data_IF_207003605440
#
_entry.id   IF_207003605440
#
_cell.length_a   1.000
_cell.length_b   1.000
_cell.length_c   1.000
_cell.angle_alpha   90.00
_cell.angle_beta   90.00
_cell.angle_gamma   90.00
#
_symmetry.space_group_name_H-M   'P 1'
#
loop_
_entity.id
_entity.type
_entity.pdbx_description
1 polymer ?
#
# COMPACT_ATOMS: atom_id res chain seq x y z
N UNK A 1 3.32 46.97 -55.44
CA UNK A 1 4.00 46.51 -56.54
C UNK A 1 5.03 45.15 -56.24
N UNK A 2 4.48 44.16 -55.23
CA UNK A 2 3.47 42.95 -55.78
C UNK A 2 4.70 42.08 -56.98
N UNK A 3 5.10 41.01 -56.72
CA UNK A 3 5.94 39.78 -57.41
C UNK A 3 7.11 40.19 -57.37
N UNK A 4 8.09 38.92 -56.90
CA UNK A 4 7.45 37.38 -57.49
C UNK A 4 9.14 36.67 -56.97
N UNK A 5 8.76 35.25 -56.45
CA UNK A 5 8.32 34.42 -57.25
C UNK A 5 8.69 33.10 -56.53
N UNK A 6 7.75 31.84 -57.22
CA UNK A 6 7.88 30.48 -57.18
C UNK A 6 8.46 29.83 -55.99
N UNK A 7 7.82 28.62 -55.90
CA UNK A 7 6.70 27.85 -56.38
C UNK A 7 7.29 25.97 -55.30
N UNK A 8 6.43 24.74 -55.01
CA UNK A 8 5.66 24.07 -56.29
C UNK A 8 4.86 23.63 -54.88
N UNK A 9 3.39 22.99 -54.84
CA UNK A 9 2.64 22.21 -54.60
C UNK A 9 3.32 20.85 -54.34
N UNK A 10 2.74 19.88 -53.17
CA UNK A 10 2.45 18.16 -53.40
C UNK A 10 1.16 18.53 -52.33
N UNK A 11 0.48 18.31 -52.55
CA UNK A 11 -0.92 17.62 -51.57
C UNK A 11 -0.61 16.16 -51.68
N UNK A 12 -1.77 15.62 -50.20
CA UNK A 12 -1.63 14.21 -49.84
C UNK A 12 -3.00 14.28 -48.79
N UNK A 13 -3.57 14.05 -49.17
CA UNK A 13 -4.35 13.34 -48.79
C UNK A 13 -4.37 11.92 -48.25
N UNK A 14 -4.39 10.98 -46.92
CA UNK A 14 -5.11 10.67 -46.19
C UNK A 14 -4.69 10.40 -44.76
N UNK A 15 -5.42 10.89 -43.66
CA UNK A 15 -5.32 10.43 -42.28
C UNK A 15 -3.94 9.28 -41.55
N UNK A 16 -3.74 9.37 -40.40
CA UNK A 16 -3.17 10.75 -39.53
C UNK A 16 -2.17 10.31 -38.71
N UNK A 17 -2.13 11.63 -38.16
CA UNK A 17 -0.44 11.67 -37.84
C UNK A 17 -1.17 12.32 -35.93
N UNK A 18 -0.20 12.18 -35.10
CA UNK A 18 -0.36 12.81 -34.03
C UNK A 18 -0.09 14.10 -33.78
N UNK A 19 -1.66 15.35 -33.01
CA UNK A 19 -1.30 16.52 -32.68
C UNK A 19 -0.52 16.83 -31.48
N UNK A 20 0.06 17.83 -31.19
CA UNK A 20 0.79 18.07 -29.94
C UNK A 20 -0.86 19.07 -29.69
N UNK A 21 -0.95 18.95 -28.12
CA UNK A 21 -1.66 19.47 -27.75
C UNK A 21 -0.83 20.41 -26.42
N UNK A 22 -1.09 21.69 -26.27
CA UNK A 22 -0.79 22.52 -25.64
C UNK A 22 -1.74 22.91 -24.32
N UNK A 23 -0.87 22.86 -23.02
CA UNK A 23 -1.84 22.31 -21.90
C UNK A 23 -2.56 24.01 -21.59
N UNK A 24 -3.34 24.13 -20.98
CA UNK A 24 -4.18 25.39 -21.53
C UNK A 24 -4.15 26.12 -19.67
N UNK A 25 -4.06 27.09 -19.35
CA UNK A 25 -4.15 28.00 -17.93
C UNK A 25 -4.87 29.07 -18.15
N UNK A 26 -4.74 29.65 -16.92
CA UNK A 26 -5.61 30.93 -16.39
C UNK A 26 -4.91 31.59 -14.90
N UNK A 27 -4.87 32.89 -15.51
CA UNK A 27 -4.60 33.87 -14.57
C UNK A 27 -5.84 34.12 -13.50
N UNK A 28 -5.52 33.83 -12.13
CA UNK A 28 -6.56 34.53 -10.50
C UNK A 28 -5.96 35.55 -10.15
N UNK A 29 -6.76 36.19 -8.95
CA UNK A 29 -5.99 36.92 -8.43
C UNK A 29 -5.52 35.63 -6.87
N UNK A 30 -4.56 36.55 -6.04
CA UNK A 30 -3.63 35.60 -5.26
C UNK A 30 -4.61 36.05 -3.57
N UNK A 31 -4.95 34.83 -3.03
CA UNK A 31 -6.21 35.41 -2.05
C UNK A 31 -7.43 34.88 -2.26
N UNK A 32 -7.77 34.91 -3.81
CA UNK A 32 -9.46 34.65 -4.22
C UNK A 32 -9.37 33.39 -4.16
N UNK A 33 -9.24 32.46 -2.83
CA UNK A 33 -9.63 30.96 -2.71
C UNK A 33 -10.87 30.51 -3.75
N UNK A 34 -12.05 31.35 -3.91
CA UNK A 34 -13.24 30.99 -4.66
C UNK A 34 -12.93 31.16 -5.49
N UNK A 35 -12.64 31.99 -6.18
CA UNK A 35 -11.86 32.37 -7.72
C UNK A 35 -12.94 33.50 -8.32
N UNK A 36 -13.64 33.46 -7.29
CA UNK A 36 -14.73 34.81 -7.96
C UNK A 36 -14.30 35.98 -8.89
N UNK A 37 -13.00 36.34 -8.38
CA UNK A 37 -11.98 37.34 -9.21
C UNK A 37 -12.42 39.30 -7.81
N UNK A 38 -12.87 38.19 -6.12
CA UNK A 38 -12.65 38.75 -4.94
C UNK A 38 -11.84 38.41 -4.20
N UNK A 39 -11.36 38.97 -3.01
CA UNK A 39 -10.59 38.73 -1.91
C UNK A 39 -11.40 39.22 -0.72
N UNK A 40 -12.06 38.07 -0.09
CA UNK A 40 -13.00 38.69 1.53
C UNK A 40 -12.88 37.29 2.16
N UNK A 41 -13.82 37.68 2.87
CA UNK A 41 -13.55 37.07 4.45
C UNK A 41 -14.51 35.63 3.91
N UNK A 42 -15.08 35.32 2.89
CA UNK A 42 -15.33 33.55 2.48
C UNK A 42 -14.00 33.09 2.09
N UNK A 43 -13.20 33.82 1.61
CA UNK A 43 -11.81 32.78 1.04
C UNK A 43 -11.10 32.61 2.33
N UNK A 44 -10.89 33.13 2.96
CA UNK A 44 -10.04 32.95 4.89
C UNK A 44 -10.84 31.83 5.15
N UNK A 45 -12.18 31.54 5.49
CA UNK A 45 -12.84 30.80 5.59
C UNK A 45 -12.52 29.10 5.40
N UNK A 46 -12.53 29.24 3.68
CA UNK A 46 -11.63 27.97 2.43
C UNK A 46 -10.87 27.73 3.52
N UNK A 47 -9.70 28.80 3.28
CA UNK A 47 -8.18 28.57 3.83
C UNK A 47 -7.90 28.05 5.15
N UNK A 48 -8.84 28.52 5.96
CA UNK A 48 -8.78 27.47 7.57
C UNK A 48 -10.06 26.30 7.36
N UNK A 49 -10.22 25.88 6.28
CA UNK A 49 -10.70 24.75 6.82
C UNK A 49 -9.88 23.82 5.98
N UNK A 50 -9.34 23.82 4.92
CA UNK A 50 -8.01 23.20 4.51
C UNK A 50 -6.84 23.15 5.81
N UNK A 51 -6.34 24.02 6.34
CA UNK A 51 -5.72 24.01 7.65
C UNK A 51 -5.64 23.33 8.17
N UNK A 52 -7.08 22.40 8.60
CA UNK A 52 -7.19 21.22 9.79
C UNK A 52 -8.15 20.47 9.22
N UNK A 53 -7.55 19.90 8.08
CA UNK A 53 -8.12 18.69 7.38
C UNK A 53 -9.51 18.45 7.07
N UNK A 54 -10.59 19.22 7.34
CA UNK A 54 -12.11 19.34 7.07
C UNK A 54 -11.95 19.55 5.39
N UNK A 55 -11.17 19.91 4.62
CA UNK A 55 -11.61 19.52 3.14
C UNK A 55 -10.57 19.32 2.48
N UNK A 56 -10.88 18.75 0.77
CA UNK A 56 -9.70 18.63 -0.15
C UNK A 56 -9.40 19.80 -0.73
N UNK A 57 -8.61 20.28 -0.68
CA UNK A 57 -7.44 21.16 -1.60
C UNK A 57 -6.85 20.92 -2.52
N UNK A 58 -6.65 21.20 -3.98
CA UNK A 58 -5.77 20.76 -4.81
C UNK A 58 -5.00 21.93 -4.82
N UNK A 59 -4.03 21.79 -6.35
CA UNK A 59 -2.23 22.50 -5.95
C UNK A 59 -2.68 23.97 -6.42
N UNK A 60 -3.74 23.90 -7.21
CA UNK A 60 -4.27 25.12 -7.48
C UNK A 60 -5.00 26.08 -5.96
N UNK A 61 -5.84 25.44 -4.93
CA UNK A 61 -6.10 25.93 -4.04
C UNK A 61 -5.15 26.56 -3.11
N UNK A 62 -3.64 25.38 -3.04
CA UNK A 62 -2.73 26.05 -2.23
C UNK A 62 -1.76 27.14 -3.05
N UNK A 63 -1.31 26.97 -4.42
CA UNK A 63 -1.34 28.06 -5.35
C UNK A 63 -2.14 28.97 -4.74
N UNK A 64 -3.21 29.38 -4.40
CA UNK A 64 -3.80 30.65 -4.80
C UNK A 64 -4.06 30.96 -3.00
N UNK A 65 -4.09 30.39 -2.22
CA UNK A 65 -4.38 30.38 -0.74
C UNK A 65 -3.22 30.53 0.64
N UNK A 66 -2.02 29.89 -0.17
CA UNK A 66 -0.42 30.14 0.50
C UNK A 66 0.01 31.51 0.72
N UNK A 67 -0.77 32.33 1.11
CA UNK A 67 -0.60 33.85 1.02
C UNK A 67 0.96 34.57 1.85
N UNK A 68 1.80 33.47 3.08
CA UNK A 68 2.68 33.77 3.48
C UNK A 68 3.85 33.05 2.30
N UNK A 69 3.82 32.17 1.45
CA UNK A 69 4.72 31.26 0.85
C UNK A 69 5.30 30.40 1.61
N UNK A 70 4.44 29.42 2.87
CA UNK A 70 5.28 28.86 3.42
C UNK A 70 5.07 27.36 2.98
N UNK A 71 4.40 27.28 1.80
CA UNK A 71 3.79 26.13 1.31
C UNK A 71 3.00 25.10 1.42
N UNK A 72 2.14 26.20 2.52
CA UNK A 72 0.99 25.38 3.08
C UNK A 72 -0.17 26.19 3.14
N UNK A 73 -1.59 25.63 3.54
CA UNK A 73 -2.50 26.55 3.97
C UNK A 73 -2.56 26.63 5.75
N UNK A 74 -2.05 27.65 6.03
CA UNK A 74 -2.36 27.57 7.61
C UNK A 74 -3.48 28.85 8.35
N UNK A 75 -3.72 28.52 9.54
CA UNK A 75 -4.50 29.72 10.27
C UNK A 75 -3.65 31.01 10.09
N UNK A 76 -2.40 31.07 9.51
CA UNK A 76 -2.01 32.12 9.52
C UNK A 76 -2.06 32.89 7.94
N UNK A 77 -2.35 31.79 6.82
CA UNK A 77 -3.09 32.66 5.71
C UNK A 77 -4.00 33.07 6.10
N UNK A 78 -5.70 32.06 6.06
CA UNK A 78 -6.74 32.75 6.41
C UNK A 78 -6.58 34.04 7.22
N UNK A 79 -6.09 34.27 8.27
CA UNK A 79 -5.54 35.90 8.67
C UNK A 79 -5.00 36.39 8.12
N UNK A 80 -4.03 36.33 7.23
CA UNK A 80 -3.59 37.45 5.96
C UNK A 80 -4.52 37.45 4.77
N UNK A 81 -5.34 36.71 4.23
CA UNK A 81 -6.44 36.74 3.31
C UNK A 81 -7.51 37.92 4.09
N UNK A 82 -8.35 37.66 5.44
CA UNK A 82 -9.18 38.68 6.31
C UNK A 82 -8.05 40.24 6.26
N UNK A 83 -7.21 40.25 6.42
CA UNK A 83 -6.41 41.42 6.28
C UNK A 83 -6.35 42.46 4.62
N UNK A 84 -6.18 41.37 3.68
CA UNK A 84 -6.28 41.74 2.68
C UNK A 84 -7.51 42.50 1.82
N UNK A 85 -8.08 41.75 2.30
CA UNK A 85 -10.03 42.12 1.98
C UNK A 85 -10.97 43.31 2.59
N UNK A 86 -10.12 43.93 3.72
CA UNK A 86 -10.34 45.21 4.03
C UNK A 86 -9.22 46.12 4.02
N UNK A 87 -8.07 45.96 2.80
CA UNK A 87 -7.16 46.75 2.57
C UNK A 87 -6.31 47.13 4.13
N UNK A 88 -6.06 46.69 4.72
CA UNK A 88 -5.29 46.82 6.04
C UNK A 88 -3.62 46.59 5.65
N UNK A 89 -3.50 45.32 4.95
CA UNK A 89 -2.05 44.89 4.10
C UNK A 89 -2.33 44.89 2.57
N UNK A 90 -1.51 44.67 1.60
CA UNK A 90 -1.65 44.08 0.56
C UNK A 90 -0.42 42.88 0.17
N UNK A 91 -0.76 41.35 -0.35
CA UNK A 91 0.11 40.67 -0.78
C UNK A 91 1.10 40.97 -1.66
N UNK A 92 1.81 40.37 -1.56
CA UNK A 92 3.49 40.80 -2.47
C UNK A 92 3.43 40.21 -3.67
N UNK A 93 1.98 39.27 -4.35
CA UNK A 93 1.85 38.99 -5.69
C UNK A 93 0.61 39.43 -5.62
N UNK A 94 -0.21 40.02 -6.48
CA UNK A 94 -1.29 40.49 -6.95
C UNK A 94 -2.27 39.24 -8.04
N UNK A 95 -1.85 38.53 -8.39
CA UNK A 95 -1.93 36.72 -9.35
C UNK A 95 -0.90 36.01 -9.62
N UNK A 96 -1.70 35.02 -9.19
CA UNK A 96 -1.66 33.51 -9.83
C UNK A 96 -2.08 33.11 -11.36
N UNK A 97 -0.50 32.21 -11.66
CA UNK A 97 -1.12 31.73 -13.43
C UNK A 97 -1.34 30.31 -12.64
N UNK A 98 -2.52 29.60 -12.69
CA UNK A 98 -3.01 28.06 -12.65
C UNK A 98 -3.23 27.41 -14.16
N UNK A 99 -2.84 25.90 -14.30
CA UNK A 99 -3.28 24.98 -15.20
C UNK A 99 -4.33 23.99 -14.80
N UNK A 100 -4.81 23.66 -16.07
CA UNK A 100 -6.00 23.07 -15.69
C UNK A 100 -4.97 21.73 -14.59
N UNK A 101 -4.07 20.83 -14.79
CA UNK A 101 -3.23 20.15 -13.99
C UNK A 101 -2.91 20.54 -12.98
N UNK A 102 -3.35 21.95 -12.12
CA UNK A 102 -2.91 21.84 -11.12
C UNK A 102 -4.27 21.54 -10.17
N UNK A 103 -5.34 21.45 -11.09
CA UNK A 103 -6.49 21.55 -10.31
C UNK A 103 -7.21 19.71 -10.40
N UNK A 104 -6.47 18.66 -10.81
CA UNK A 104 -6.49 17.38 -11.04
C UNK A 104 -5.55 17.00 -9.80
N UNK A 105 -4.58 17.82 -9.33
CA UNK A 105 -3.44 17.45 -8.11
C UNK A 105 -4.23 17.59 -6.73
N UNK A 106 -4.81 16.95 -6.58
CA UNK A 106 -5.53 17.30 -4.99
C UNK A 106 -4.49 16.54 -3.98
N UNK A 107 -4.58 17.43 -2.47
CA UNK A 107 -3.70 17.35 -1.16
C UNK A 107 -4.15 16.61 -0.42
N UNK A 108 -5.40 16.83 0.19
CA UNK A 108 -6.43 16.35 1.43
C UNK A 108 -7.04 15.85 1.76
N UNK A 109 -7.05 14.40 2.03
CA UNK A 109 -8.14 14.05 3.14
C UNK A 109 -9.74 13.69 2.12
N UNK A 110 -10.41 12.37 1.91
CA UNK A 110 -11.54 12.27 2.07
C UNK A 110 -12.14 11.48 3.31
N UNK A 111 -13.57 12.14 3.40
CA UNK A 111 -14.44 11.04 4.20
C UNK A 111 -14.68 9.75 4.02
N UNK A 112 -14.18 8.83 4.75
CA UNK A 112 -14.01 7.18 4.80
C UNK A 112 -14.73 7.18 5.82
N UNK A 113 -15.77 7.35 6.97
CA UNK A 113 -16.48 6.99 8.02
C UNK A 113 -17.08 6.01 7.49
N UNK A 114 -17.53 5.92 6.14
CA UNK A 114 -18.65 4.98 5.71
C UNK A 114 -17.89 3.46 4.55
N UNK A 115 -16.96 4.08 4.50
CA UNK A 115 -16.09 3.18 3.52
C UNK A 115 -15.69 1.90 3.73
N UNK A 116 -15.53 1.77 4.99
CA UNK A 116 -15.40 0.80 5.87
C UNK A 116 -16.96 -0.05 6.48
N UNK A 117 -18.07 0.40 6.03
CA UNK A 117 -18.92 -0.14 6.56
C UNK A 117 -19.23 -1.60 5.48
N UNK A 118 -18.19 -2.03 5.30
CA UNK A 118 -18.77 -3.52 4.34
C UNK A 118 -18.86 -4.99 5.51
N UNK A 119 -19.70 -5.32 5.88
CA UNK A 119 -20.33 -6.48 6.18
C UNK A 119 -19.55 -7.93 5.86
N UNK A 120 -19.25 -8.39 6.96
CA UNK A 120 -18.17 -9.88 6.92
C UNK A 120 -18.83 -10.58 5.79
N UNK A 121 -17.94 -10.96 5.16
CA UNK A 121 -18.39 -12.61 4.09
C UNK A 121 -19.15 -13.42 5.20
N UNK A 122 -20.21 -14.13 4.62
CA UNK A 122 -20.90 -15.68 4.99
C UNK A 122 -19.65 -16.37 5.32
N UNK A 123 -19.32 -17.33 6.29
CA UNK A 123 -18.83 -18.46 6.24
C UNK A 123 -19.18 -19.54 4.96
N UNK A 124 -18.37 -20.42 4.21
CA UNK A 124 -18.62 -21.28 3.53
C UNK A 124 -19.28 -22.16 4.59
N UNK A 125 -20.39 -23.14 3.89
CA UNK A 125 -20.92 -24.50 4.29
C UNK A 125 -19.55 -25.24 5.19
N UNK A 126 -19.67 -26.04 6.39
CA UNK A 126 -18.70 -26.49 6.87
C UNK A 126 -19.22 -28.24 6.06
N UNK A 127 -18.04 -29.21 5.70
CA UNK A 127 -18.12 -30.78 5.86
C UNK A 127 -18.97 -30.76 6.23
N UNK A 128 -20.16 -31.84 6.01
CA UNK A 128 -21.16 -32.65 6.63
C UNK A 128 -20.11 -34.40 6.50
N UNK A 129 -19.11 -34.61 6.48
CA UNK A 129 -18.07 -35.85 6.62
C UNK A 129 -17.66 -36.00 7.97
N UNK A 130 -17.87 -36.91 9.11
CA UNK A 130 -17.74 -37.14 9.97
C UNK A 130 -16.26 -37.31 10.04
N UNK A 131 -15.94 -37.12 11.20
CA UNK A 131 -13.92 -37.14 11.63
C UNK A 131 -13.26 -36.30 10.82
N UNK A 132 -14.12 -34.94 10.75
CA UNK A 132 -13.10 -34.02 9.47
C UNK A 132 -12.94 -32.88 10.56
N UNK A 133 -12.01 -31.77 10.38
CA UNK A 133 -11.36 -30.77 10.66
C UNK A 133 -11.67 -30.17 9.35
N UNK A 134 -12.55 -29.02 9.38
CA UNK A 134 -13.28 -27.83 8.96
C UNK A 134 -12.40 -26.80 8.78
N UNK A 135 -11.23 -26.15 7.96
CA UNK A 135 -11.13 -24.61 8.65
C UNK A 135 -11.44 -23.28 7.22
N UNK A 136 -11.67 -22.37 7.49
CA UNK A 136 -12.43 -21.30 7.07
C UNK A 136 -11.32 -20.46 6.94
N UNK A 137 -10.41 -19.84 6.34
CA UNK A 137 -8.63 -19.08 6.44
C UNK A 137 -9.20 -18.00 5.33
N UNK A 138 -9.08 -16.81 5.89
CA UNK A 138 -9.41 -15.42 5.77
C UNK A 138 -8.12 -14.24 5.49
N UNK A 139 -8.44 -13.92 4.42
CA UNK A 139 -6.99 -12.61 3.47
C UNK A 139 -5.68 -13.54 3.66
N UNK A 140 -4.77 -13.32 2.55
CA UNK A 140 -3.55 -13.68 2.28
C UNK A 140 -2.38 -12.82 2.75
N UNK A 141 -1.41 -13.63 3.27
CA UNK A 141 -0.07 -13.03 3.82
C UNK A 141 -0.14 -13.17 5.29
N UNK A 142 0.32 -12.30 5.95
CA UNK A 142 0.46 -12.20 7.59
C UNK A 142 -0.52 -11.11 7.83
N UNK A 143 -0.73 -10.41 6.95
CA UNK A 143 -1.87 -8.80 7.15
C UNK A 143 -1.13 -7.79 7.74
N UNK A 144 -0.04 -7.66 8.19
CA UNK A 144 0.56 -6.58 8.52
C UNK A 144 0.89 -5.36 7.90
N UNK A 145 0.80 -4.32 8.03
CA UNK A 145 0.91 -3.15 7.26
C UNK A 145 -0.04 -2.75 5.71
N UNK A 146 0.50 -2.66 4.59
CA UNK A 146 0.32 -2.64 3.33
C UNK A 146 -0.63 -3.91 2.89
N UNK A 147 -2.10 -3.75 2.83
CA UNK A 147 -2.40 -4.32 1.92
C UNK A 147 -2.20 -4.41 0.43
N UNK A 148 -2.12 -5.50 -0.16
CA UNK A 148 -1.52 -4.92 -1.85
C UNK A 148 -3.08 -4.77 -2.69
N UNK A 149 -3.83 -5.79 -2.56
CA UNK A 149 -5.62 -5.51 -3.28
C UNK A 149 -6.31 -4.58 -1.97
N UNK A 150 -5.73 -4.06 -0.99
CA UNK A 150 -6.30 -3.23 -0.55
C UNK A 150 -6.49 -2.09 -1.11
N UNK A 151 -4.80 -1.60 -1.09
CA UNK A 151 -4.32 -0.57 -2.04
C UNK A 151 -5.27 -0.40 -3.52
N UNK A 152 -5.13 -1.53 -3.60
CA UNK A 152 -6.30 -1.17 -5.75
C UNK A 152 -7.42 -0.65 -5.22
N UNK A 153 -8.33 -1.69 -4.08
CA UNK A 153 -9.58 -0.63 -3.91
C UNK A 153 -9.42 0.51 -3.47
N UNK A 154 -8.36 0.88 -2.65
CA UNK A 154 -8.37 2.65 -2.23
C UNK A 154 -8.05 3.32 -3.39
N UNK A 155 -6.93 3.21 -4.38
CA UNK A 155 -7.19 3.77 -5.38
C UNK A 155 -8.54 3.77 -6.66
N UNK A 156 -9.21 3.10 -6.36
CA UNK A 156 -10.30 2.60 -7.13
C UNK A 156 -11.75 3.53 -6.41
N UNK A 157 -11.25 4.24 -5.35
CA UNK A 157 -11.84 5.24 -4.30
C UNK A 157 -11.71 6.51 -4.45
N UNK A 158 -10.26 6.45 -5.56
CA UNK A 158 -9.71 7.87 -5.65
C UNK A 158 -8.09 8.54 -4.83
N UNK A 159 -8.20 7.33 -4.06
CA UNK A 159 -7.05 7.69 -3.17
C UNK A 159 -5.80 7.88 -3.57
N UNK A 160 -4.71 8.68 -3.46
CA UNK A 160 -3.61 8.52 -4.00
C UNK A 160 -2.63 7.86 -3.45
N UNK A 161 -1.33 7.14 -4.02
CA UNK A 161 -0.03 6.61 -3.07
C UNK A 161 -0.25 7.12 -1.80
N UNK A 162 0.54 8.34 -1.26
CA UNK A 162 0.52 9.01 -0.02
C UNK A 162 -0.57 8.73 1.06
N UNK A 163 -2.12 8.91 0.29
CA UNK A 163 -2.94 8.56 1.31
C UNK A 163 -3.16 7.11 1.29
N UNK A 164 -2.70 6.36 0.94
CA UNK A 164 -3.26 4.71 0.46
C UNK A 164 -1.77 4.74 2.10
N UNK A 165 -0.40 5.03 1.70
CA UNK A 165 0.58 4.77 2.85
C UNK A 165 0.31 5.40 4.68
N UNK A 166 -0.25 6.48 4.65
CA UNK A 166 -0.51 6.91 5.50
C UNK A 166 -1.84 6.48 6.45
N UNK A 167 -3.23 5.57 5.56
CA UNK A 167 -3.49 4.40 6.19
C UNK A 167 -3.41 3.69 6.67
N UNK A 168 -2.09 2.64 6.30
CA UNK A 168 -1.65 1.65 6.40
C UNK A 168 -0.64 1.59 7.42
N UNK A 169 -0.04 2.65 7.48
CA UNK A 169 0.98 2.91 8.33
C UNK A 169 1.03 4.39 8.79
N UNK A 170 0.14 4.27 10.09
CA UNK A 170 -0.19 4.93 11.11
C UNK A 170 0.75 6.32 11.38
N UNK A 171 0.47 7.13 11.59
CA UNK A 171 1.76 8.52 12.29
C UNK A 171 2.90 8.40 11.63
N UNK A 172 3.23 8.21 10.25
CA UNK A 172 4.39 8.47 9.36
C UNK A 172 4.11 9.63 8.66
N UNK A 173 5.52 9.77 7.71
CA UNK A 173 5.52 10.88 7.10
C UNK A 173 6.61 9.97 5.29
N UNK A 174 5.94 10.57 4.56
CA UNK A 174 6.84 10.61 3.07
C UNK A 174 8.04 11.26 3.06
N UNK A 175 9.36 11.17 2.91
CA UNK A 175 10.57 12.12 2.90
C UNK A 175 10.97 11.59 1.75
N UNK A 176 12.28 12.32 1.50
CA UNK A 176 12.92 11.85 -0.02
C UNK A 176 14.19 11.97 0.61
N UNK A 177 15.36 10.93 -0.21
CA UNK A 177 16.61 10.99 -0.10
C UNK A 177 17.26 11.50 -1.42
N UNK A 178 17.72 12.62 -1.63
CA UNK A 178 18.35 12.90 -2.80
C UNK A 178 19.45 12.17 -3.46
N UNK A 179 20.06 11.70 -2.76
CA UNK A 179 21.66 10.34 -3.15
C UNK A 179 21.57 9.38 -2.53
N UNK A 180 21.31 8.06 -3.10
CA UNK A 180 21.29 7.17 -2.43
C UNK A 180 21.83 5.81 -3.72
N UNK A 181 22.40 4.90 -3.12
CA UNK A 181 23.46 4.16 -3.50
C UNK A 181 23.04 3.34 -5.01
N UNK A 182 23.63 3.86 -6.03
CA UNK A 182 23.44 3.46 -7.27
C UNK A 182 23.41 1.81 -7.50
N UNK A 183 23.81 1.19 -6.67
CA UNK A 183 24.21 -0.04 -6.61
C UNK A 183 23.42 -0.57 -4.94
N UNK A 184 22.46 -1.91 -5.25
CA UNK A 184 21.81 -2.56 -3.60
C UNK A 184 22.57 -3.84 -3.87
N UNK A 185 23.01 -4.43 -2.41
CA UNK A 185 23.93 -5.75 -2.33
C UNK A 185 22.64 -6.22 -2.10
N UNK A 186 22.16 -7.67 -3.05
CA UNK A 186 21.18 -8.53 -3.16
C UNK A 186 20.93 -10.00 -3.34
N UNK A 187 20.47 -10.41 -2.48
CA UNK A 187 20.87 -12.34 -2.76
C UNK A 187 20.08 -12.15 -4.11
N UNK A 188 20.65 -13.09 -4.77
CA UNK A 188 20.62 -13.57 -6.26
C UNK A 188 20.75 -14.71 -6.31
N UNK A 189 19.88 -15.42 -7.08
CA UNK A 189 20.22 -17.36 -7.08
C UNK A 189 20.44 -16.87 -8.20
N UNK A 190 21.85 -17.86 -8.55
CA UNK A 190 22.68 -18.29 -9.89
C UNK A 190 23.49 -19.55 -9.95
N UNK A 191 23.25 -20.21 -10.77
CA UNK A 191 24.02 -21.54 -10.98
C UNK A 191 26.02 -21.04 -10.83
N UNK A 192 26.22 -22.07 -9.83
CA UNK A 192 27.56 -21.51 -8.86
C UNK A 192 28.24 -23.16 -10.14
N UNK A 193 29.40 -22.96 -11.15
CA UNK A 193 30.21 -23.68 -11.79
C UNK A 193 31.04 -24.59 -10.70
N UNK A 194 31.66 -23.87 -9.59
CA UNK A 194 32.34 -24.97 -8.46
C UNK A 194 31.18 -25.64 -7.87
N UNK A 195 30.15 -25.35 -7.67
CA UNK A 195 29.64 -26.31 -6.40
C UNK A 195 28.34 -27.00 -7.60
N UNK A 196 28.51 -26.99 -8.91
CA UNK A 196 27.30 -27.45 -9.69
C UNK A 196 26.03 -27.67 -9.84
N UNK A 197 25.63 -26.25 -8.97
CA UNK A 197 24.24 -26.37 -8.52
C UNK A 197 24.16 -24.53 -8.73
N UNK A 198 22.55 -24.75 -8.23
CA UNK A 198 22.12 -22.98 -8.09
C UNK A 198 22.10 -23.01 -6.63
N UNK A 199 22.53 -21.97 -6.12
CA UNK A 199 22.58 -20.62 -4.94
C UNK A 199 22.00 -19.52 -5.23
N UNK A 200 22.10 -19.03 -3.67
CA UNK A 200 22.12 -17.90 -3.33
C UNK A 200 23.23 -17.35 -3.00
N UNK A 201 23.60 -16.18 -3.64
CA UNK A 201 24.42 -15.41 -3.73
C UNK A 201 24.56 -14.10 -3.74
N UNK A 202 25.57 -13.47 -2.84
CA UNK A 202 25.19 -11.77 -2.58
C UNK A 202 25.53 -11.11 -3.84
N UNK A 203 25.13 -10.22 -4.43
CA UNK A 203 25.63 -9.28 -5.86
C UNK A 203 25.08 -8.02 -5.40
N UNK A 204 26.24 -7.20 -6.05
CA UNK A 204 25.68 -5.74 -6.52
C UNK A 204 24.67 -5.91 -7.43
N UNK A 205 23.25 -4.86 -7.49
CA UNK A 205 22.54 -5.13 -8.22
C UNK A 205 22.15 -3.79 -8.97
N UNK A 206 21.92 -2.90 -10.41
CA UNK A 206 21.13 -1.33 -10.27
C UNK A 206 20.08 -1.20 -9.01
N UNK A 207 20.11 -0.42 -8.34
CA UNK A 207 18.82 0.09 -7.53
C UNK A 207 17.76 0.31 -7.90
N UNK A 208 17.78 0.60 -9.26
CA UNK A 208 16.67 1.10 -10.10
C UNK A 208 15.74 -0.33 -10.49
N UNK A 209 16.63 -1.09 -11.68
CA UNK A 209 16.45 -1.84 -12.40
C UNK A 209 15.76 -3.24 -10.99
N UNK A 210 16.51 -3.50 -9.74
CA UNK A 210 15.82 -4.61 -9.35
C UNK A 210 14.60 -3.91 -8.33
N UNK A 211 14.35 -2.61 -8.22
CA UNK A 211 13.24 -1.81 -7.16
C UNK A 211 12.22 -2.09 -8.57
N UNK A 212 12.45 -1.86 -9.78
CA UNK A 212 11.59 -2.44 -10.57
C UNK A 212 10.95 -3.57 -10.86
N UNK A 213 12.24 -4.50 -11.08
CA UNK A 213 11.64 -5.91 -11.09
C UNK A 213 11.17 -6.20 -9.47
N UNK A 214 11.67 -5.92 -8.81
CA UNK A 214 10.58 -6.55 -7.00
C UNK A 214 8.60 -5.80 -7.28
N UNK A 215 8.84 -4.80 -7.81
CA UNK A 215 7.27 -4.21 -7.96
C UNK A 215 6.72 -4.78 -8.88
N UNK A 216 7.63 -4.98 -10.28
CA UNK A 216 6.95 -6.34 -11.28
C UNK A 216 6.29 -7.43 -10.99
N UNK A 217 7.45 -8.24 -9.86
CA UNK A 217 6.97 -9.51 -9.95
C UNK A 217 5.77 -9.33 -8.42
N UNK A 218 5.79 -8.48 -7.60
CA UNK A 218 5.06 -8.59 -6.55
C UNK A 218 3.71 -7.98 -6.87
N UNK A 219 3.14 -6.69 -7.62
CA UNK A 219 2.00 -6.15 -7.98
C UNK A 219 2.01 -5.99 -8.74
N UNK A 220 2.81 -6.35 -10.45
CA UNK A 220 1.83 -5.58 -11.40
C UNK A 220 0.89 -6.55 -12.22
N UNK A 221 1.00 -7.63 -11.92
CA UNK A 221 0.07 -8.64 -12.14
C UNK A 221 -1.21 -8.35 -11.60
N UNK A 222 -1.22 -8.40 -10.33
CA UNK A 222 -2.42 -7.77 -9.42
C UNK A 222 -2.86 -6.45 -9.85
N UNK A 223 -2.32 -5.41 -9.88
CA UNK A 223 -3.03 -4.30 -11.08
C UNK A 223 -2.99 -4.31 -12.14
N UNK A 224 -3.99 -5.72 -12.53
CA UNK A 224 -4.26 -5.99 -13.94
C UNK A 224 -3.27 -5.24 -15.24
N UNK A 225 -1.84 -5.33 -15.13
CA UNK A 225 -0.84 -4.93 -15.58
C UNK A 225 -1.06 -3.04 -15.91
N UNK A 226 -0.61 -2.78 -14.74
CA UNK A 226 -0.71 -1.35 -14.68
C UNK A 226 -1.69 -0.34 -14.39
N UNK A 227 -2.80 -1.18 -14.57
CA UNK A 227 -4.19 -0.06 -14.54
C UNK A 227 -4.47 0.93 -12.91
N UNK A 228 -3.50 0.47 -12.29
CA UNK A 228 -3.64 0.66 -10.85
C UNK A 228 -2.46 1.66 -10.07
N UNK A 229 -2.11 2.33 -10.74
CA UNK A 229 -0.96 3.27 -10.72
C UNK A 229 -0.67 3.92 -9.16
N UNK A 230 -1.48 4.29 -8.46
CA UNK A 230 -1.60 5.19 -7.05
C UNK A 230 -1.04 3.23 -5.89
N UNK A 231 -1.77 2.76 -6.35
CA UNK A 231 -0.60 1.22 -5.82
C UNK A 231 0.14 1.21 -6.10
N UNK A 232 0.52 0.96 -7.31
CA UNK A 232 1.95 1.06 -7.65
C UNK A 232 2.75 1.49 -7.09
N UNK A 233 2.52 2.90 -7.07
CA UNK A 233 3.36 3.95 -6.20
C UNK A 233 3.88 3.65 -4.78
N UNK A 234 2.34 3.69 -4.52
CA UNK A 234 2.70 2.91 -2.81
C UNK A 234 3.08 1.65 -2.13
N UNK A 235 3.15 0.31 -3.94
CA UNK A 235 4.02 -0.72 -3.21
C UNK A 235 5.65 -0.28 -3.75
N UNK A 236 5.80 0.57 -4.64
CA UNK A 236 7.34 0.80 -4.97
C UNK A 236 7.92 1.61 -3.82
N UNK A 237 7.39 2.71 -3.18
CA UNK A 237 7.51 3.28 -1.87
C UNK A 237 7.73 2.40 -0.90
N UNK A 238 7.36 1.27 -0.19
CA UNK A 238 7.76 -0.06 0.76
C UNK A 238 8.39 -0.41 0.54
N UNK A 239 8.67 -1.41 -0.88
CA UNK A 239 10.12 -1.38 -1.43
C UNK A 239 11.16 -0.84 -1.52
N UNK A 240 11.40 0.26 -1.69
CA UNK A 240 12.57 1.38 -1.69
C UNK A 240 12.48 1.43 0.02
N UNK A 241 11.64 1.94 0.81
CA UNK A 241 11.53 2.46 2.28
C UNK A 241 12.55 1.20 2.96
N UNK A 242 12.12 -0.31 2.53
CA UNK A 242 12.82 -1.95 2.87
C UNK A 242 14.38 -1.59 2.58
N UNK A 243 14.61 -1.07 1.25
CA UNK A 243 15.80 -1.44 1.02
C UNK A 243 16.62 0.21 1.54
N UNK A 244 16.17 1.07 1.86
CA UNK A 244 16.88 1.85 2.93
C UNK A 244 17.00 1.83 4.39
N UNK A 245 15.64 0.78 4.78
CA UNK A 245 15.93 0.79 6.09
C UNK A 245 17.27 -0.53 6.49
N UNK A 246 17.45 -1.52 5.23
CA UNK A 246 18.51 -1.91 5.09
C UNK A 246 19.99 -1.76 4.88
N UNK A 247 20.15 -0.05 4.87
CA UNK A 247 20.99 0.06 3.92
C UNK A 247 21.34 -0.40 2.94
N UNK A 248 20.59 -0.57 1.80
CA UNK A 248 21.15 -1.17 0.74
C UNK A 248 21.70 -2.26 0.67
N UNK A 249 21.72 -3.05 1.63
CA UNK A 249 22.36 -4.16 2.11
C UNK A 249 21.89 -5.59 2.54
N UNK A 250 20.96 -5.87 1.70
CA UNK A 250 19.72 -6.71 1.51
C UNK A 250 20.39 -8.13 2.09
N UNK A 251 19.79 -8.96 3.13
CA UNK A 251 20.58 -10.13 3.01
C UNK A 251 20.27 -11.34 2.45
N UNK A 252 18.34 -11.43 2.99
CA UNK A 252 17.60 -11.97 2.89
C UNK A 252 16.64 -11.31 1.67
N UNK A 253 15.74 -12.33 0.65
CA UNK A 253 15.02 -11.84 0.12
C UNK A 253 13.40 -11.31 0.70
N UNK A 254 13.43 -12.27 2.09
CA UNK A 254 12.28 -11.93 3.10
C UNK A 254 12.45 -10.40 3.54
N UNK A 255 13.81 -9.92 3.77
CA UNK A 255 13.60 -8.66 4.34
C UNK A 255 13.44 -7.33 3.75
N UNK A 256 13.16 -7.64 2.38
CA UNK A 256 12.33 -6.84 1.22
C UNK A 256 11.30 -7.39 0.82
N UNK A 257 10.72 -8.28 1.55
CA UNK A 257 9.09 -9.07 1.03
C UNK A 257 8.73 -9.32 -0.41
N UNK A 258 10.31 -9.67 -0.78
CA UNK A 258 10.08 -9.99 -2.44
C UNK A 258 11.15 -10.86 -2.73
N UNK A 259 10.56 -12.07 -3.51
CA UNK A 259 11.30 -13.42 -4.10
C UNK A 259 11.54 -13.52 -5.24
N UNK A 260 12.34 -12.39 -5.56
CA UNK A 260 13.02 -12.25 -7.39
C UNK A 260 14.10 -13.30 -7.47
N UNK A 261 13.67 -13.58 -8.62
CA UNK A 261 14.40 -15.17 -8.68
C UNK A 261 15.09 -15.13 -10.38
N UNK A 262 14.89 -13.89 -10.96
CA UNK A 262 16.10 -14.06 -12.26
C UNK A 262 15.43 -13.55 -12.86
N UNK A 263 16.57 -13.07 -14.69
CA UNK A 263 16.17 -12.29 -15.63
C UNK A 263 15.13 -11.89 -16.44
N UNK A 264 14.08 -13.14 -15.89
CA UNK A 264 13.73 -13.62 -17.61
C UNK A 264 12.73 -13.13 -18.67
N UNK A 265 11.84 -11.85 -17.41
CA UNK A 265 11.14 -11.01 -18.39
C UNK A 265 11.64 -9.24 -18.89
N UNK A 266 11.02 -8.96 -20.14
CA UNK A 266 11.50 -7.45 -20.28
C UNK A 266 10.77 -6.57 -19.56
N UNK A 267 10.94 -5.52 -18.64
CA UNK A 267 10.09 -4.43 -17.42
C UNK A 267 9.28 -3.88 -18.50
N UNK A 268 7.82 -3.99 -18.37
CA UNK A 268 7.44 -2.70 -19.13
C UNK A 268 7.48 -1.02 -18.67
N UNK A 269 7.86 -0.61 -20.11
CA UNK A 269 8.27 1.00 -19.84
C UNK A 269 7.34 2.14 -18.62
N UNK A 270 5.89 1.47 -19.30
CA UNK A 270 5.07 2.20 -17.93
C UNK A 270 5.26 1.86 -16.54
N UNK A 271 6.29 1.07 -16.21
CA UNK A 271 6.16 0.86 -14.96
C UNK A 271 7.66 1.68 -14.82
N UNK A 272 8.64 1.35 -15.55
CA UNK A 272 9.96 2.05 -15.53
C UNK A 272 9.81 3.24 -14.96
N UNK A 273 8.70 4.14 -15.64
CA UNK A 273 8.55 5.79 -15.84
C UNK A 273 7.65 5.83 -14.43
N UNK A 274 6.55 4.76 -13.95
CA UNK A 274 6.00 5.17 -12.76
C UNK A 274 7.18 4.86 -11.32
N UNK A 275 8.20 3.87 -11.89
CA UNK A 275 9.35 3.62 -10.50
C UNK A 275 10.42 5.33 -10.57
N UNK A 276 10.56 5.58 -11.49
CA UNK A 276 11.23 7.09 -11.78
C UNK A 276 10.67 8.32 -11.29
N UNK A 277 8.72 8.33 -11.18
CA UNK A 277 8.23 9.08 -10.98
C UNK A 277 8.31 9.18 -8.84
N UNK A 278 8.81 8.49 -8.37
CA UNK A 278 8.44 7.85 -7.03
C UNK A 278 9.95 7.66 -6.43
N UNK A 279 11.09 7.16 -6.70
CA UNK A 279 12.22 6.93 -6.37
C UNK A 279 12.86 7.75 -5.61
N UNK A 280 13.58 7.39 -4.52
CA UNK A 280 14.40 8.36 -3.37
C UNK A 280 12.84 8.80 -2.63
N UNK A 281 11.73 8.85 -2.91
CA UNK A 281 10.73 8.75 -1.98
C UNK A 281 10.67 7.44 -0.82
N UNK A 282 10.82 7.44 0.35
CA UNK A 282 10.60 6.79 1.68
C UNK A 282 9.92 6.99 2.48
N UNK A 283 9.61 5.87 3.73
CA UNK A 283 8.84 6.70 4.61
C UNK A 283 9.23 6.28 6.43
N UNK A 284 8.91 7.34 6.92
CA UNK A 284 9.42 7.44 8.25
C UNK A 284 8.32 7.82 9.03
N UNK A 285 8.47 7.71 10.13
CA UNK A 285 7.92 7.89 11.67
C UNK A 285 8.03 9.47 11.60
N UNK A 286 6.83 10.23 11.62
CA UNK A 286 6.67 11.80 11.73
C UNK A 286 7.55 12.08 12.68
N UNK A 287 8.40 12.92 12.34
CA UNK A 287 9.92 13.72 13.87
C UNK A 287 10.77 13.10 13.15
N UNK A 288 11.18 11.69 12.88
CA UNK A 288 12.39 10.66 12.71
C UNK A 288 12.74 10.80 11.04
N UNK A 289 14.26 10.24 11.59
CA UNK A 289 15.21 10.15 9.83
C UNK A 289 15.39 9.06 9.52
N UNK A 290 15.44 8.02 10.63
CA UNK A 290 14.98 6.56 10.19
C UNK A 290 13.91 6.18 9.01
N UNK A 291 14.22 5.19 8.21
CA UNK A 291 13.19 4.94 7.68
C UNK A 291 12.46 3.74 8.46
N UNK A 292 11.14 3.13 8.15
CA UNK A 292 10.17 1.98 8.44
C UNK A 292 10.72 1.14 8.31
N UNK A 293 10.35 -0.14 8.85
CA UNK A 293 9.99 -1.47 8.25
C UNK A 293 8.36 -1.46 7.71
N UNK A 294 8.65 -1.38 6.67
CA UNK A 294 7.35 -0.85 5.32
C UNK A 294 6.73 -2.48 4.67
N UNK A 295 6.46 -2.97 5.96
CA UNK A 295 5.89 -4.62 5.55
C UNK A 295 4.47 -4.22 4.63
N UNK A 296 4.41 -5.10 4.14
CA UNK A 296 3.14 -5.52 3.22
C UNK A 296 2.58 -7.05 2.70
N UNK A 297 1.16 -7.37 2.82
CA UNK A 297 0.82 -8.49 2.40
C UNK A 297 0.14 -8.74 1.62
N UNK A 298 -0.43 -9.77 0.66
CA UNK A 298 -1.44 -9.70 -0.83
C UNK A 298 -2.31 -9.25 -0.05
N UNK A 299 -3.70 -9.72 1.06
CA UNK A 299 -5.05 -9.19 1.40
C UNK A 299 -5.17 -9.05 3.09
N UNK A 300 -5.93 -8.54 3.24
CA UNK A 300 -5.96 -8.38 4.88
C UNK A 300 -7.65 -8.71 5.03
N UNK A 301 -7.56 -9.18 6.38
CA UNK A 301 -8.86 -9.83 6.99
C UNK A 301 -9.79 -9.38 7.08
N UNK A 302 -10.00 -8.23 6.63
CA UNK A 302 -11.11 -7.15 6.88
C UNK A 302 -10.44 -5.79 7.49
N UNK A 303 -9.65 -6.30 8.90
CA UNK A 303 -8.43 -5.50 9.24
C UNK A 303 -7.29 -5.52 8.95
N UNK A 304 -6.23 -4.75 9.31
CA UNK A 304 -4.77 -5.28 9.49
C UNK A 304 -4.22 -5.97 10.25
N UNK A 305 -3.36 -7.09 10.64
CA UNK A 305 -2.75 -6.78 11.87
C UNK A 305 -1.59 -6.49 12.37
N UNK A 306 -1.55 -5.86 13.60
CA UNK A 306 -0.77 -5.07 14.59
C UNK A 306 0.87 -6.35 14.27
N UNK A 307 1.72 -5.55 13.85
CA UNK A 307 3.34 -6.31 14.18
C UNK A 307 3.47 -6.97 15.41
N UNK A 308 2.33 -6.83 16.93
CA UNK A 308 3.05 -7.13 17.81
C UNK A 308 1.89 -8.57 17.76
N UNK A 309 0.50 -8.46 17.19
CA UNK A 309 -0.32 -9.40 17.21
C UNK A 309 0.64 -10.89 15.97
N UNK A 310 1.19 -10.36 15.67
CA UNK A 310 1.80 -11.35 14.40
C UNK A 310 3.25 -11.93 14.94
N UNK A 311 3.77 -10.90 15.52
CA UNK A 311 5.60 -11.40 15.60
C UNK A 311 5.98 -10.85 16.88
N UNK A 312 4.92 -10.40 18.13
CA UNK A 312 5.10 -10.47 19.20
C UNK A 312 6.31 -8.96 19.86
N UNK A 313 5.79 -7.88 18.63
CA UNK A 313 7.23 -6.67 19.15
C UNK A 313 6.06 -5.31 18.46
N UNK A 314 6.03 -4.70 19.40
CA UNK A 314 4.68 -3.72 18.55
C UNK A 314 5.72 -2.62 18.16
N UNK A 315 5.27 -1.91 16.74
CA UNK A 315 5.43 -0.86 15.69
C UNK A 315 4.52 0.11 16.15
N UNK A 316 4.35 1.24 16.21
CA UNK A 316 4.07 2.33 16.29
C UNK A 316 2.92 2.93 15.18
N UNK A 317 3.63 2.29 14.38
CA UNK A 317 3.25 2.61 12.42
C UNK A 317 2.71 0.97 11.94
N UNK A 318 2.76 -0.07 12.79
CA UNK A 318 2.07 -1.20 12.42
C UNK A 318 1.71 -1.72 13.13
N UNK A 319 0.43 -0.89 13.25
CA UNK A 319 -1.13 -0.96 14.00
C UNK A 319 -2.21 -1.57 13.21
N UNK A 320 -3.50 -2.48 13.85
CA UNK A 320 -4.42 -2.29 13.16
C UNK A 320 -5.07 -1.29 12.30
N UNK A 321 -5.50 -1.51 11.53
CA UNK A 321 -6.41 -0.37 10.12
C UNK A 321 -7.59 -1.15 9.66
N UNK A 322 -8.24 -0.41 9.11
CA UNK A 322 -9.42 -0.97 8.51
C UNK A 322 -9.19 -1.31 6.92
N UNK A 323 -9.23 -2.81 6.67
CA UNK A 323 -8.94 -3.06 5.27
C UNK A 323 -10.47 -3.65 4.91
N UNK A 324 -11.82 -3.08 4.45
CA UNK A 324 -13.16 -3.82 4.25
C UNK A 324 -12.99 -4.12 2.89
N UNK A 325 -12.30 -3.43 2.22
CA UNK A 325 -12.62 -3.46 1.00
C UNK A 325 -12.18 -5.05 0.37
N UNK A 326 -10.81 -5.42 0.70
CA UNK A 326 -9.86 -6.88 0.75
C UNK A 326 -11.38 -8.01 0.84
N UNK A 327 -12.58 -7.71 1.87
CA UNK A 327 -13.53 -8.39 2.31
C UNK A 327 -14.23 -8.81 0.69
N UNK A 328 -14.12 -8.06 -0.34
CA UNK A 328 -15.04 -7.84 -1.64
C UNK A 328 -14.08 -9.13 -2.69
N UNK A 329 -12.44 -9.38 -2.10
CA UNK A 329 -11.86 -10.29 -3.38
C UNK A 329 -12.28 -11.78 -3.52
N UNK A 330 -12.60 -11.88 -5.00
CA UNK A 330 -12.82 -13.56 -4.92
C UNK A 330 -12.35 -14.71 -4.41
N UNK A 331 -10.86 -14.14 -3.84
CA UNK A 331 -9.88 -14.86 -3.34
C UNK A 331 -9.35 -14.76 -1.55
N UNK A 332 -10.77 -13.89 -0.98
CA UNK A 332 -10.81 -13.72 0.20
C UNK A 332 -10.73 -14.79 1.25
N UNK A 333 -11.40 -15.71 0.97
CA UNK A 333 -11.55 -16.97 1.62
C UNK A 333 -11.25 -18.21 1.07
N UNK A 334 -10.86 -19.37 1.71
CA UNK A 334 -10.62 -19.95 1.21
C UNK A 334 -10.79 -21.46 2.16
N UNK A 335 -11.37 -22.64 2.21
CA UNK A 335 -11.58 -23.73 2.96
C UNK A 335 -10.76 -24.82 2.89
N UNK A 336 -10.83 -25.78 3.69
CA UNK A 336 -9.26 -26.67 4.59
C UNK A 336 -10.43 -27.70 4.84
N UNK A 337 -10.21 -28.95 4.57
CA UNK A 337 -10.56 -29.80 5.40
C UNK A 337 -9.69 -31.12 5.33
N UNK A 338 -9.28 -31.72 6.72
CA UNK A 338 -8.25 -32.68 6.64
C UNK A 338 -8.95 -33.64 7.68
N UNK A 339 -8.91 -34.68 7.63
CA UNK A 339 -9.63 -35.87 8.71
C UNK A 339 -8.67 -35.69 10.27
N UNK A 340 -9.32 -36.77 10.55
CA UNK A 340 -8.25 -36.38 12.30
C UNK A 340 -6.94 -37.51 11.78
N UNK A 341 -6.95 -38.83 11.04
CA UNK A 341 -5.52 -39.05 10.95
C UNK A 341 -4.66 -38.34 9.95
N UNK A 342 -5.42 -37.30 8.96
CA UNK A 342 -4.49 -36.31 8.59
C UNK A 342 -3.67 -35.13 9.08
N UNK A 343 -5.02 -34.19 10.64
CA UNK A 343 -4.46 -33.47 11.50
C UNK A 343 -3.63 -34.06 12.63
N UNK A 344 -3.36 -35.43 13.09
CA UNK A 344 -3.24 -36.13 14.03
C UNK A 344 -1.45 -36.07 13.63
N UNK A 345 -1.27 -36.74 11.67
CA UNK A 345 0.08 -36.74 11.08
C UNK A 345 0.43 -35.81 11.30
N UNK A 346 -0.47 -34.12 10.71
CA UNK A 346 0.36 -33.27 10.88
C UNK A 346 0.91 -32.41 12.08
N UNK A 347 0.54 -32.60 13.05
CA UNK A 347 0.55 -32.10 14.45
C UNK A 347 1.63 -33.18 14.85
N UNK A 348 1.75 -34.32 14.62
CA UNK A 348 2.87 -35.10 15.45
C UNK A 348 4.52 -34.94 14.43
N UNK A 349 3.89 -34.71 13.06
CA UNK A 349 5.13 -34.01 12.08
C UNK A 349 5.76 -33.16 12.36
N UNK A 350 4.80 -31.92 13.17
CA UNK A 350 5.65 -30.87 13.33
C UNK A 350 6.25 -31.09 15.07
N UNK A 351 6.16 -31.66 16.08
CA UNK A 351 6.09 -31.89 17.26
C UNK A 351 5.99 -33.36 17.86
N UNK A 352 6.45 -34.50 17.67
CA UNK A 352 5.89 -35.63 18.03
C UNK A 352 5.54 -36.28 19.74
N UNK A 353 5.73 -34.87 20.29
CA UNK A 353 5.49 -34.78 22.01
C UNK A 353 4.50 -34.12 22.69
N UNK A 354 3.62 -33.21 21.15
CA UNK A 354 2.23 -33.23 21.79
C UNK A 354 1.68 -33.99 21.78
N UNK A 355 0.79 -34.04 23.25
CA UNK A 355 0.04 -35.03 23.31
C UNK A 355 -1.68 -34.95 23.22
N UNK A 356 -2.36 -35.75 22.70
CA UNK A 356 -3.14 -35.47 21.81
C UNK A 356 -4.48 -36.64 22.78
N UNK A 357 -5.71 -36.19 22.78
CA UNK A 357 -6.73 -37.17 23.28
C UNK A 357 -7.68 -38.19 22.68
N UNK A 358 -8.26 -39.20 23.03
CA UNK A 358 -8.79 -40.13 22.41
C UNK A 358 -9.82 -38.97 21.46
N UNK A 359 -10.42 -38.19 22.18
CA UNK A 359 -11.58 -37.29 21.03
C UNK A 359 -10.63 -36.36 20.45
N UNK A 360 -10.94 -36.01 19.13
CA UNK A 360 -10.21 -35.33 18.03
C UNK A 360 -10.95 -33.90 18.21
N UNK A 361 -12.54 -33.72 18.71
CA UNK A 361 -13.04 -32.48 18.88
C UNK A 361 -12.16 -31.76 19.93
N UNK A 362 -11.47 -32.01 21.14
CA UNK A 362 -10.57 -31.64 22.28
C UNK A 362 -9.28 -31.44 21.26
N UNK A 363 -8.55 -31.86 20.25
CA UNK A 363 -6.70 -31.46 19.78
C UNK A 363 -6.94 -30.27 19.60
N UNK A 364 -7.85 -29.03 18.93
CA UNK A 364 -7.77 -27.73 18.77
C UNK A 364 -8.88 -26.45 19.17
N UNK A 365 -8.08 -25.65 19.66
CA UNK A 365 -8.94 -24.59 20.43
C UNK A 365 -8.58 -23.24 20.14
N UNK A 366 -8.89 -22.68 19.99
CA UNK A 366 -8.78 -21.10 19.48
C UNK A 366 -8.89 -20.74 20.44
N UNK A 367 -8.05 -19.54 21.67
CA UNK A 367 -7.74 -19.30 22.72
C UNK A 367 -8.05 -17.85 22.84
N UNK A 368 -7.11 -17.25 21.30
CA UNK A 368 -6.93 -15.95 21.52
C UNK A 368 -6.97 -15.46 19.95
N UNK A 369 -7.16 -15.01 19.61
CA UNK A 369 -7.36 -13.72 18.10
C UNK A 369 -7.67 -12.56 18.41
N UNK A 370 -7.25 -11.85 16.91
CA UNK A 370 -8.04 -10.11 16.92
C UNK A 370 -9.28 -10.44 16.26
N UNK A 371 -9.90 -9.20 16.76
CA UNK A 371 -11.48 -8.56 16.34
C UNK A 371 -11.25 -8.19 14.75
N UNK A 372 -10.27 -9.24 13.99
CA UNK A 372 -10.36 -8.34 12.54
C UNK A 372 -11.28 -8.30 11.50
N UNK A 373 -12.80 -9.43 11.66
CA UNK A 373 -13.30 -9.42 10.71
C UNK A 373 -14.61 -9.25 11.50
N UNK A 374 -14.34 -9.69 12.58
CA UNK A 374 -15.35 -9.49 13.24
C UNK A 374 -15.05 -9.71 15.50
N UNK A 375 -16.32 -10.06 16.28
CA UNK A 375 -16.04 -10.49 17.60
C UNK A 375 -15.61 -11.90 17.98
N UNK A 376 -15.55 -12.68 16.26
CA UNK A 376 -15.31 -13.73 16.95
C UNK A 376 -14.48 -14.57 15.79
N UNK A 377 -14.28 -13.25 14.96
CA UNK A 377 -13.26 -13.90 13.75
C UNK A 377 -12.17 -12.86 13.31
N UNK A 378 -10.94 -13.45 13.03
CA UNK A 378 -9.79 -12.43 13.14
C UNK A 378 -8.55 -13.59 13.05
N UNK A 379 -7.43 -12.95 12.85
CA UNK A 379 -5.91 -13.16 12.90
C UNK A 379 -5.52 -14.13 14.18
N UNK A 380 -5.76 -15.58 14.31
CA UNK A 380 -5.37 -16.21 15.74
C UNK A 380 -3.63 -15.94 16.38
N UNK A 381 -4.15 -15.24 17.77
CA UNK A 381 -2.68 -14.95 18.15
C UNK A 381 -2.17 -16.10 18.93
N UNK A 382 -3.28 -16.95 19.36
CA UNK A 382 -2.98 -18.44 20.52
C UNK A 382 -4.14 -19.23 19.76
N UNK A 383 -3.25 -20.31 19.72
CA UNK A 383 -4.22 -22.00 19.68
C UNK A 383 -3.61 -22.27 20.86
N UNK A 384 -5.05 -23.81 21.30
CA UNK A 384 -4.18 -24.56 21.95
C UNK A 384 -4.57 -25.82 20.96
N UNK A 385 -2.87 -26.87 21.07
CA UNK A 385 -2.94 -28.16 20.06
C UNK A 385 -2.50 -29.56 20.84
N UNK A 386 -3.67 -29.95 21.29
CA UNK A 386 -3.73 -30.81 22.03
C UNK A 386 -3.27 -30.43 23.48
N UNK A 387 -1.69 -31.21 24.11
CA UNK A 387 -1.36 -30.41 25.25
C UNK A 387 -0.62 -28.51 25.37
N UNK A 388 -0.02 -28.86 24.06
CA UNK A 388 0.02 -27.41 23.97
C UNK A 388 -0.62 -26.28 23.63
N UNK A 389 -0.37 -25.13 24.01
CA UNK A 389 0.03 -23.75 23.09
C UNK A 389 0.84 -23.15 22.54
N UNK A 390 0.31 -22.90 21.38
CA UNK A 390 1.02 -22.39 19.60
C UNK A 390 0.60 -20.94 19.53
N UNK A 391 1.38 -20.37 19.28
CA UNK A 391 1.42 -19.03 18.07
C UNK A 391 0.80 -19.41 17.08
N UNK A 392 -0.59 -18.86 17.00
CA UNK A 392 -1.48 -18.83 15.34
C UNK A 392 -0.67 -18.39 14.58
N UNK A 393 0.48 -17.10 14.12
CA UNK A 393 0.81 -16.96 12.91
C UNK A 393 2.33 -18.16 12.82
N UNK A 394 3.51 -17.97 13.37
CA UNK A 394 4.65 -18.61 13.69
C UNK A 394 4.68 -20.20 13.59
N UNK A 395 4.04 -20.38 15.03
CA UNK A 395 4.01 -22.15 14.91
C UNK A 395 2.80 -22.54 14.38
N UNK A 396 1.53 -22.23 14.20
CA UNK A 396 0.22 -22.69 13.93
C UNK A 396 0.55 -22.76 12.44
N UNK A 397 0.02 -21.70 11.85
CA UNK A 397 0.14 -21.66 10.38
C UNK A 397 1.47 -21.34 9.14
N UNK A 398 2.13 -21.23 10.00
CA UNK A 398 4.19 -21.31 9.13
C UNK A 398 4.41 -22.82 9.35
N UNK A 399 4.80 -22.91 10.50
CA UNK A 399 5.33 -24.23 11.27
C UNK A 399 4.60 -25.14 10.95
N UNK A 400 3.15 -25.54 11.27
CA UNK A 400 2.65 -26.96 11.82
C UNK A 400 1.66 -27.07 10.38
N UNK A 401 1.00 -25.79 9.84
CA UNK A 401 0.13 -26.33 8.46
C UNK A 401 0.90 -26.07 7.24
N UNK A 402 2.41 -25.68 7.24
CA UNK A 402 3.57 -25.52 6.54
C UNK A 402 3.25 -24.45 5.31
N UNK A 403 2.76 -23.48 5.54
CA UNK A 403 2.41 -22.57 4.68
C UNK A 403 1.27 -22.55 3.94
N UNK A 404 0.20 -23.87 4.04
CA UNK A 404 -0.87 -24.75 3.13
C UNK A 404 -2.00 -23.63 3.27
N UNK A 405 -1.99 -22.34 4.18
CA UNK A 405 -2.78 -21.99 5.12
C UNK A 405 -2.23 -20.21 4.64
N UNK A 406 -3.51 -19.35 3.70
CA UNK A 406 -3.17 -19.01 3.18
C UNK A 406 -3.10 -17.37 4.30
N UNK A 407 -3.44 -17.04 5.03
CA UNK A 407 -2.74 -16.49 6.40
C UNK A 407 -3.23 -17.34 8.25
N UNK A 408 -2.90 -16.25 9.22
CA UNK A 408 -3.50 -16.63 10.18
C UNK A 408 -4.48 -16.57 11.12
N UNK A 409 -5.96 -16.33 9.94
CA UNK A 409 -6.82 -15.78 10.39
C UNK A 409 -7.98 -16.92 9.73
N UNK A 410 -8.23 -17.48 10.78
CA UNK A 410 -9.31 -18.84 10.55
C UNK A 410 -9.79 -19.03 11.44
N UNK A 411 -11.03 -20.36 11.18
CA UNK A 411 -11.65 -20.34 12.06
C UNK A 411 -11.77 -22.22 11.96
N UNK A 412 -12.06 -23.03 12.84
CA UNK A 412 -11.49 -24.40 12.98
C UNK A 412 -13.17 -25.24 13.22
N UNK A 413 -13.62 -25.62 12.84
CA UNK A 413 -14.71 -26.61 12.97
C UNK A 413 -14.59 -28.38 13.07
N UNK A 414 -14.76 -29.45 14.24
CA UNK A 414 -14.97 -30.36 14.08
C UNK A 414 -16.00 -31.26 13.41
N UNK A 415 -16.20 -31.54 12.68
CA UNK A 415 -17.64 -32.57 12.38
C UNK A 415 -17.35 -34.09 13.01
N UNK A 416 -17.77 -34.41 14.35
CA UNK A 416 -17.86 -35.72 14.61
C UNK A 416 -18.47 -36.45 14.32
#
# INVERSE_FOLDING_TARGET
>A
MFKRILSVISAFLVFSGSVIFAEASRTVLFGDADENGRIEAADARLVLRFSVDLDYYSRAKLLIGDTDGSGKLEAADARNILRYSVDLDKPEKNTVDIKDSDYEEYINKPDNSGIFDVAPPEAPEISEESDTFTFNVYGYGHGVGLSQYGALSLEENGYKYKDILYHYYSGTEVRFIEEFPAFVVYPTYEYSEEAEKEMWVQKERDTKEILTRMVYQEIYGVTKYGKYKEALKAMTLCIFTNLAYYDFNVKSRWDVGVAYEGDYESIPENLKILVEEVIGQYITVKGKDEPIMAVYSGLAAGMTASAESVWGYPHSYLTSVPSHFDMNNPIFIKQFTYSSEEMKELILSYDDTIILSDDPAQWLEILEHTASMDEDRGYVTKIRVGDKILSGYNQFQFNLMGNKFISSCFTVHYTA
#
